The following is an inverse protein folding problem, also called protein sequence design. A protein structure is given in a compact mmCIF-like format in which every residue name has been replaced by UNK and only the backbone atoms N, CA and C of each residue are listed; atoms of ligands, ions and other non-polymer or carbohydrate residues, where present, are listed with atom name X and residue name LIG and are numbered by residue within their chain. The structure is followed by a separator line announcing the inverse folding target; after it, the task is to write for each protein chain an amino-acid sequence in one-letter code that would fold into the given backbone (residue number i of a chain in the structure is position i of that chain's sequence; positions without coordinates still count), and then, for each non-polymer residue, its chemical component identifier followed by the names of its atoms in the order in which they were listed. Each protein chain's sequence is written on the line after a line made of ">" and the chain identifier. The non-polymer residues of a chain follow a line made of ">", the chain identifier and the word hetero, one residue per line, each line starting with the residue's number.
data_IF_281502302813
#
_entry.id   IF_281502302813
#
_cell.length_a   1.000
_cell.length_b   1.000
_cell.length_c   1.000
_cell.angle_alpha   90.00
_cell.angle_beta   90.00
_cell.angle_gamma   90.00
#
_symmetry.space_group_name_H-M   'P 1'
#
loop_
_entity.id
_entity.type
_entity.pdbx_description
1 polymer ?
#
# COMPACT_ATOMS: atom_id res chain seq x y z
N UNK A 1 -10.39 14.27 6.59
CA UNK A 1 -9.27 14.84 5.59
C UNK A 1 -9.84 14.95 4.10
N UNK A 2 -10.56 15.50 3.50
CA UNK A 2 -10.47 15.21 2.05
C UNK A 2 -10.01 16.04 1.47
N UNK A 3 -8.30 15.68 0.79
CA UNK A 3 -7.15 16.15 0.12
C UNK A 3 -8.35 16.78 -1.20
N UNK A 4 -7.96 18.39 -1.27
CA UNK A 4 -8.57 18.67 -2.51
C UNK A 4 -8.18 18.29 -3.99
N UNK A 5 -9.00 18.34 -4.99
CA UNK A 5 -9.09 17.11 -6.22
C UNK A 5 -7.90 17.60 -7.11
N UNK A 6 -7.16 19.20 -6.65
CA UNK A 6 -5.71 19.67 -7.68
C UNK A 6 -4.62 18.60 -6.73
N UNK A 7 -4.93 18.32 -5.66
CA UNK A 7 -3.47 17.64 -5.72
C UNK A 7 -3.05 16.10 -6.59
N UNK A 8 -4.06 15.68 -7.00
CA UNK A 8 -3.78 14.45 -7.71
C UNK A 8 -3.09 15.01 -9.59
N UNK A 9 -3.73 16.02 -9.79
CA UNK A 9 -3.50 16.61 -11.09
C UNK A 9 -1.92 17.19 -10.50
N UNK A 10 -1.83 17.87 -9.76
CA UNK A 10 -0.04 18.48 -9.45
C UNK A 10 1.32 17.42 -9.45
N UNK A 11 0.23 16.36 -8.90
CA UNK A 11 1.62 14.89 -8.30
C UNK A 11 1.64 14.69 -10.24
N UNK A 12 0.65 14.36 -11.14
CA UNK A 12 0.32 13.63 -12.34
C UNK A 12 1.34 14.00 -13.33
N UNK A 13 1.19 15.80 -13.20
CA UNK A 13 2.13 16.53 -14.04
C UNK A 13 4.10 16.26 -14.07
N UNK A 14 3.99 16.31 -12.05
CA UNK A 14 5.37 16.59 -11.73
C UNK A 14 6.01 14.52 -12.46
N UNK A 15 4.85 13.79 -12.11
CA UNK A 15 5.30 12.37 -13.12
C UNK A 15 5.66 12.78 -14.83
N UNK A 16 4.44 13.61 -15.10
CA UNK A 16 4.48 13.33 -16.87
C UNK A 16 6.42 14.29 -16.78
N UNK A 17 6.80 15.11 -16.12
CA UNK A 17 7.46 16.31 -16.35
C UNK A 17 8.88 14.92 -16.16
N UNK A 18 9.06 13.89 -14.98
CA UNK A 18 10.22 13.09 -14.98
C UNK A 18 10.27 11.78 -15.62
N UNK A 19 9.09 11.88 -16.12
CA UNK A 19 8.89 9.94 -16.80
C UNK A 19 9.63 10.31 -18.14
N UNK A 20 11.46 10.71 -18.18
CA UNK A 20 12.26 10.55 -19.58
C UNK A 20 12.77 9.95 -19.92
N UNK A 21 12.85 8.46 -19.00
CA UNK A 21 13.49 7.30 -19.39
C UNK A 21 12.54 5.89 -19.45
N UNK A 22 11.45 5.95 -18.95
CA UNK A 22 10.39 5.27 -18.78
C UNK A 22 9.34 5.01 -19.53
N UNK A 23 9.24 5.84 -20.45
CA UNK A 23 7.94 6.60 -21.96
C UNK A 23 7.15 5.52 -21.59
N UNK A 24 7.86 4.52 -22.38
CA UNK A 24 7.25 3.81 -23.41
C UNK A 24 5.67 2.74 -21.75
N UNK A 25 4.36 2.55 -22.24
CA UNK A 25 3.54 2.05 -21.41
C UNK A 25 4.06 0.49 -21.05
N UNK A 26 4.85 -0.58 -21.84
CA UNK A 26 5.76 -1.33 -21.36
C UNK A 26 6.32 -0.95 -20.50
N UNK A 27 7.48 0.04 -20.57
CA UNK A 27 8.19 0.43 -19.86
C UNK A 27 7.58 0.99 -18.18
N UNK A 28 6.95 1.22 -18.05
CA UNK A 28 5.82 1.85 -17.08
C UNK A 28 4.99 0.61 -16.42
N UNK A 29 4.49 -0.41 -17.28
CA UNK A 29 3.81 -1.23 -16.68
C UNK A 29 5.08 -1.94 -16.20
N UNK A 30 6.17 -2.53 -16.43
CA UNK A 30 7.35 -3.37 -16.02
C UNK A 30 7.94 -2.69 -14.62
N UNK A 31 8.22 -1.46 -15.04
CA UNK A 31 8.34 -0.55 -13.77
C UNK A 31 6.94 -0.43 -12.39
N UNK A 32 6.27 -0.21 -12.74
CA UNK A 32 4.83 -0.61 -11.84
C UNK A 32 5.21 -1.90 -11.21
N UNK A 33 5.27 -3.03 -11.84
CA UNK A 33 5.49 -4.06 -11.30
C UNK A 33 6.81 -4.38 -10.38
N UNK A 34 7.83 -3.96 -10.77
CA UNK A 34 9.13 -4.36 -10.34
C UNK A 34 9.12 -3.18 -8.66
N UNK A 35 8.52 -1.89 -8.69
CA UNK A 35 8.32 -1.16 -7.69
C UNK A 35 7.30 -1.55 -6.74
N UNK A 36 5.70 -2.41 -7.43
CA UNK A 36 4.86 -2.98 -6.50
C UNK A 36 5.22 -4.62 -5.65
N UNK A 37 6.41 -4.95 -6.28
CA UNK A 37 7.57 -6.08 -5.59
C UNK A 37 8.11 -5.84 -4.18
N UNK A 38 8.71 -4.65 -4.36
CA UNK A 38 9.33 -4.07 -3.31
C UNK A 38 8.57 -3.03 -2.45
N UNK A 39 7.48 -2.78 -2.56
CA UNK A 39 6.83 -2.54 -1.35
C UNK A 39 5.83 -4.10 -0.34
N UNK A 40 5.23 -5.22 -1.46
CA UNK A 40 5.50 -6.11 -0.70
C UNK A 40 6.60 -6.52 -0.08
N UNK A 41 7.80 -6.10 -0.47
CA UNK A 41 8.91 -6.94 0.28
C UNK A 41 8.83 -6.35 1.82
N UNK A 42 8.74 -4.54 1.73
CA UNK A 42 9.00 -4.04 2.88
C UNK A 42 8.19 -4.35 4.11
N UNK A 43 6.57 -4.42 3.32
CA UNK A 43 5.89 -5.12 4.68
C UNK A 43 6.04 -6.58 4.88
N UNK A 44 6.42 -7.31 3.99
CA UNK A 44 6.59 -8.51 4.79
C UNK A 44 8.16 -8.76 5.70
N UNK A 45 8.99 -7.74 5.53
CA UNK A 45 9.54 -7.47 5.92
C UNK A 45 9.94 -6.81 7.52
N UNK A 46 8.97 -6.63 7.70
CA UNK A 46 8.21 -5.62 8.44
C UNK A 46 7.07 -6.72 9.31
N UNK A 47 7.17 -7.75 9.24
CA UNK A 47 6.71 -8.41 9.62
C UNK A 47 7.54 -9.48 10.16
N UNK A 48 8.29 -10.08 9.24
CA UNK A 48 9.25 -11.70 9.15
C UNK A 48 10.48 -11.22 10.12
N UNK A 49 11.15 -10.00 9.58
CA UNK A 49 12.67 -9.89 10.24
C UNK A 49 12.74 -8.67 11.13
N UNK A 50 11.47 -7.68 11.32
CA UNK A 50 11.59 -6.37 12.46
C UNK A 50 10.48 -7.21 12.93
N UNK A 51 9.33 -7.63 13.08
CA UNK A 51 8.26 -7.94 14.06
C UNK A 51 7.61 -6.79 14.45
N UNK A 52 7.64 -5.53 13.97
CA UNK A 52 7.02 -4.43 14.61
C UNK A 52 5.40 -4.37 14.35
N UNK A 53 4.99 -5.23 13.33
CA UNK A 53 3.38 -5.74 12.74
C UNK A 53 3.52 -7.26 12.94
N UNK A 54 1.88 -7.91 12.72
CA UNK A 54 2.50 -9.07 13.04
C UNK A 54 0.77 -9.21 11.94
N UNK A 55 1.03 -10.48 11.58
CA UNK A 55 -0.07 -11.12 10.36
C UNK A 55 -1.13 -12.11 11.13
N UNK A 56 -2.39 -11.60 11.76
CA UNK A 56 -3.16 -13.41 12.24
C UNK A 56 -4.30 -13.70 11.48
N UNK A 57 -3.63 -14.43 9.88
CA UNK A 57 -4.69 -14.78 8.92
C UNK A 57 -5.37 -16.40 9.83
N UNK A 58 -6.82 -15.83 9.69
CA UNK A 58 -7.38 -16.74 10.20
C UNK A 58 -9.01 -16.54 9.29
N UNK A 59 -9.81 -17.52 9.59
CA UNK A 59 -11.27 -17.62 9.32
C UNK A 59 -11.82 -16.24 9.88
N UNK A 60 -12.61 -15.59 9.56
CA UNK A 60 -13.29 -14.66 10.10
C UNK A 60 -14.80 -14.98 10.40
N UNK A 61 -15.67 -15.04 11.62
CA UNK A 61 -16.77 -15.47 11.48
C UNK A 61 -17.69 -13.99 11.97
N UNK A 62 -18.55 -14.52 10.98
CA UNK A 62 -19.85 -13.55 11.13
C UNK A 62 -21.15 -14.08 11.86
N UNK A 63 -21.64 -13.36 12.60
CA UNK A 63 -22.98 -13.85 12.94
C UNK A 63 -24.03 -14.19 12.46
N UNK A 64 -25.05 -15.31 12.48
CA UNK A 64 -25.88 -16.07 11.93
C UNK A 64 -26.80 -14.71 11.36
N UNK A 65 -27.13 -14.02 12.02
CA UNK A 65 -28.28 -12.70 11.95
C UNK A 65 -27.69 -11.51 11.72
N UNK A 66 -26.49 -11.66 11.08
CA UNK A 66 -25.58 -10.59 10.78
C UNK A 66 -25.88 -9.70 9.44
N UNK A 67 -26.64 -8.20 9.55
CA UNK A 67 -27.16 -7.54 8.06
C UNK A 67 -25.81 -7.15 7.82
N UNK A 68 -26.16 -7.31 5.91
CA UNK A 68 -24.82 -6.54 5.29
C UNK A 68 -24.28 -5.31 5.91
N UNK A 69 -25.15 -4.72 6.08
CA UNK A 69 -24.69 -3.64 6.95
C UNK A 69 -23.50 -3.22 8.11
N UNK A 70 -23.69 -4.37 9.20
CA UNK A 70 -23.03 -4.66 9.87
C UNK A 70 -21.50 -5.39 9.34
N UNK A 71 -21.44 -6.43 8.60
CA UNK A 71 -20.28 -6.63 8.23
C UNK A 71 -19.18 -6.69 8.52
N UNK A 72 -18.85 -5.02 8.23
CA UNK A 72 -17.97 -4.20 8.21
C UNK A 72 -17.07 -3.66 9.81
N UNK A 73 -18.66 -4.45 11.19
CA UNK A 73 -18.55 -4.18 12.29
C UNK A 73 -17.15 -5.43 12.55
N UNK A 74 -17.68 -6.39 11.89
CA UNK A 74 -16.96 -7.57 12.40
C UNK A 74 -15.74 -8.03 11.32
N UNK A 75 -15.63 -7.58 10.51
CA UNK A 75 -14.37 -7.80 9.79
C UNK A 75 -12.82 -7.10 9.99
N UNK A 76 -12.02 -8.08 9.98
CA UNK A 76 -10.70 -7.67 11.24
C UNK A 76 -10.02 -7.28 9.47
N UNK A 77 -8.89 -6.29 9.66
CA UNK A 77 -8.03 -6.30 8.49
C UNK A 77 -6.36 -7.53 8.70
N UNK A 78 -6.86 -8.45 9.72
CA UNK A 78 -5.70 -9.13 9.91
C UNK A 78 -4.43 -8.90 10.30
N UNK A 79 -4.11 -7.18 10.45
CA UNK A 79 -2.91 -7.06 10.95
C UNK A 79 -2.80 -6.25 12.62
N UNK A 80 -1.88 -6.83 13.32
CA UNK A 80 -2.07 -6.13 14.81
C UNK A 80 -0.39 -5.51 14.88
N UNK A 81 -0.26 -4.58 15.65
CA UNK A 81 0.97 -4.16 15.93
C UNK A 81 0.71 -2.54 15.18
N UNK A 82 1.96 -1.90 15.22
CA UNK A 82 2.11 -0.75 14.31
C UNK A 82 3.68 -0.25 13.83
N UNK A 83 3.79 0.04 12.41
CA UNK A 83 5.07 0.14 12.09
C UNK A 83 6.08 0.96 13.08
N UNK A 84 7.40 0.61 13.33
CA UNK A 84 8.30 1.52 14.03
C UNK A 84 8.77 2.25 12.81
N UNK A 85 8.87 3.49 13.32
CA UNK A 85 9.43 4.62 12.41
C UNK A 85 9.97 4.08 11.18
N UNK A 86 11.67 3.25 11.02
CA UNK A 86 12.50 2.70 10.44
C UNK A 86 11.40 1.93 9.36
N UNK A 87 10.75 0.99 9.55
CA UNK A 87 10.11 0.60 9.07
C UNK A 87 8.77 1.17 7.80
N UNK A 88 8.38 1.97 8.90
CA UNK A 88 7.43 3.48 7.94
C UNK A 88 7.95 3.80 6.70
N UNK A 89 9.56 4.48 7.15
CA UNK A 89 10.00 4.79 6.45
C UNK A 89 10.36 4.43 5.17
N UNK A 90 10.58 2.92 5.13
CA UNK A 90 11.02 2.52 4.02
C UNK A 90 9.98 2.01 3.22
N UNK A 91 8.69 1.85 3.94
CA UNK A 91 7.36 1.55 3.55
C UNK A 91 7.32 2.43 2.21
N UNK A 92 7.18 3.63 3.32
CA UNK A 92 6.54 4.97 2.58
C UNK A 92 7.35 4.87 1.31
N UNK A 93 8.71 5.20 1.14
CA UNK A 93 9.81 5.39 0.15
C UNK A 93 8.58 3.87 -0.97
N UNK A 94 9.33 3.41 -0.37
CA UNK A 94 8.65 2.35 -1.72
C UNK A 94 7.04 2.32 -2.22
N UNK A 95 6.25 2.73 -1.49
CA UNK A 95 4.85 3.14 -1.83
C UNK A 95 4.88 4.57 -2.56
N UNK A 96 5.82 5.72 -2.19
CA UNK A 96 6.37 6.43 -3.15
C UNK A 96 6.52 6.39 -4.82
N UNK A 97 7.48 5.73 -4.72
CA UNK A 97 7.83 5.09 -5.70
C UNK A 97 6.64 4.44 -6.82
N UNK A 98 5.94 3.59 -6.14
CA UNK A 98 4.79 2.54 -6.71
C UNK A 98 4.13 3.62 -7.24
N UNK A 99 3.79 5.04 -6.69
CA UNK A 99 2.90 5.61 -7.13
C UNK A 99 3.60 6.29 -8.49
N UNK A 100 4.91 6.31 -8.49
CA UNK A 100 5.15 7.32 -9.40
C UNK A 100 5.14 6.83 -10.82
N UNK A 101 4.97 5.27 -10.75
CA UNK A 101 5.12 4.74 -12.24
C UNK A 101 3.73 3.77 -12.27
#
# INVERSE_FOLDING_TARGET
>A
MTKPITTCHGFQDNVQENLVRHYSILDIASKFQETNARVNRALCRAVTDCGCISIEASKQVLPDDCSFEDVRNYIKSHLHGQLCENCREVLEAEVGQNLFY
#
